data_IF_732123309001
#
_entry.id   IF_732123309001
#
_cell.length_a   1.000
_cell.length_b   1.000
_cell.length_c   1.000
_cell.angle_alpha   90.00
_cell.angle_beta   90.00
_cell.angle_gamma   90.00
#
_symmetry.space_group_name_H-M   'P 1'
#
loop_
_entity.id
_entity.type
_entity.pdbx_description
1 polymer ?
#
# COMPACT_ATOMS: atom_id res chain seq x y z
N UNK A 1 30.31 15.53 -1.48
CA UNK A 1 29.18 16.08 -2.92
C UNK A 1 28.31 17.69 -1.69
N UNK A 2 27.40 18.21 -2.41
CA UNK A 2 26.43 19.06 -2.18
C UNK A 2 25.21 18.06 -1.58
N UNK A 3 24.36 18.52 -0.27
CA UNK A 3 22.84 17.58 -0.27
C UNK A 3 21.67 18.86 -0.51
N UNK A 4 21.05 18.24 -0.98
CA UNK A 4 19.71 19.14 -1.21
C UNK A 4 18.39 18.09 -0.37
N UNK A 5 17.82 19.47 0.48
CA UNK A 5 16.86 19.39 1.15
C UNK A 5 15.64 20.08 0.67
N UNK A 6 14.50 19.55 1.17
CA UNK A 6 13.20 20.19 1.30
C UNK A 6 12.48 19.98 2.15
N UNK A 7 12.12 21.41 3.20
CA UNK A 7 11.67 21.19 4.52
C UNK A 7 12.45 20.22 5.44
N UNK A 8 12.80 19.58 5.19
CA UNK A 8 14.11 18.35 6.52
C UNK A 8 14.01 17.22 5.40
N UNK A 9 13.21 16.91 4.40
CA UNK A 9 13.60 16.06 3.80
C UNK A 9 14.69 15.44 2.70
N UNK A 10 15.75 14.70 2.23
CA UNK A 10 16.40 14.78 1.44
C UNK A 10 16.22 14.17 0.25
N UNK A 11 16.35 15.43 -0.95
CA UNK A 11 15.98 14.93 -2.76
C UNK A 11 17.11 14.33 -2.71
N UNK A 12 16.71 12.73 -3.15
CA UNK A 12 17.43 12.19 -3.75
C UNK A 12 17.56 11.78 -5.29
N UNK A 13 16.24 12.15 -6.17
CA UNK A 13 15.94 12.25 -7.27
C UNK A 13 15.80 13.63 -7.93
N UNK A 14 15.41 13.30 -9.39
CA UNK A 14 15.35 14.58 -9.72
C UNK A 14 13.51 14.91 -9.65
N UNK A 15 12.82 13.56 -9.61
CA UNK A 15 11.20 13.74 -9.20
C UNK A 15 10.69 14.09 -8.19
N UNK A 16 11.84 13.70 -7.01
CA UNK A 16 11.62 14.55 -5.80
C UNK A 16 10.87 16.00 -5.78
N UNK A 17 11.75 16.71 -6.90
CA UNK A 17 11.49 17.92 -7.18
C UNK A 17 10.20 18.52 -7.39
N UNK A 18 9.26 17.45 -7.98
CA UNK A 18 7.94 17.61 -8.45
C UNK A 18 7.09 17.42 -6.90
N UNK A 19 7.43 16.33 -6.46
CA UNK A 19 6.60 15.87 -5.25
C UNK A 19 6.42 14.55 -4.84
N UNK A 20 5.38 13.97 -4.05
CA UNK A 20 5.15 12.60 -3.40
C UNK A 20 3.65 12.77 -3.95
N UNK A 21 2.56 13.45 -3.47
CA UNK A 21 1.46 13.26 -3.81
C UNK A 21 0.79 13.03 -4.99
N UNK A 22 -0.33 12.28 -5.46
CA UNK A 22 -1.15 11.09 -6.67
C UNK A 22 -0.61 11.83 -7.31
N UNK A 23 -1.02 13.28 -7.82
CA UNK A 23 -0.68 14.16 -9.00
C UNK A 23 0.46 14.50 -9.39
N UNK A 24 1.57 14.32 -8.27
CA UNK A 24 2.66 14.42 -8.70
C UNK A 24 3.28 13.14 -9.24
N UNK A 25 3.23 11.96 -8.43
CA UNK A 25 3.84 10.79 -9.09
C UNK A 25 3.35 10.25 -10.55
N UNK A 26 1.49 10.24 -10.85
CA UNK A 26 1.22 10.01 -12.38
C UNK A 26 1.92 11.10 -12.82
N UNK A 27 2.30 12.63 -13.24
CA UNK A 27 3.40 13.04 -13.66
C UNK A 27 4.51 12.80 -13.98
N UNK A 28 4.87 11.92 -12.56
CA UNK A 28 6.49 11.70 -12.86
C UNK A 28 6.51 10.87 -13.80
N UNK A 29 5.91 9.55 -14.09
CA UNK A 29 4.97 8.35 -14.43
C UNK A 29 4.89 8.70 -15.98
N UNK A 30 4.36 9.88 -16.07
CA UNK A 30 3.62 9.96 -17.59
C UNK A 30 5.10 10.65 -18.22
N UNK A 31 5.72 11.58 -17.48
CA UNK A 31 7.27 12.04 -17.84
C UNK A 31 8.15 11.50 -18.55
N UNK A 32 8.35 10.23 -17.85
CA UNK A 32 9.19 9.02 -17.54
C UNK A 32 8.73 8.05 -18.96
N UNK A 33 7.38 7.59 -19.02
CA UNK A 33 6.81 7.17 -20.15
C UNK A 33 7.27 7.66 -21.65
N UNK A 34 7.35 8.91 -21.32
CA UNK A 34 7.81 10.01 -22.35
C UNK A 34 9.14 9.55 -22.79
N UNK A 35 10.04 9.65 -21.93
CA UNK A 35 11.73 9.95 -22.02
C UNK A 35 12.43 8.49 -21.90
N UNK A 36 11.52 7.37 -21.78
CA UNK A 36 11.52 5.61 -21.63
C UNK A 36 10.91 5.06 -22.62
N UNK A 37 10.59 5.46 -23.90
CA UNK A 37 9.38 4.60 -25.18
C UNK A 37 9.42 3.14 -24.93
N UNK A 38 10.37 2.73 -24.64
CA UNK A 38 10.44 0.97 -23.75
C UNK A 38 9.45 0.76 -22.77
N UNK A 39 9.95 1.65 -21.51
CA UNK A 39 9.21 1.28 -20.36
C UNK A 39 7.73 1.45 -20.47
N UNK A 40 7.04 2.66 -21.41
CA UNK A 40 5.40 2.63 -21.84
C UNK A 40 4.91 1.55 -22.97
N UNK A 41 5.93 0.85 -23.81
CA UNK A 41 5.28 0.04 -24.39
C UNK A 41 5.24 -1.51 -23.46
N UNK A 42 6.02 -1.65 -22.49
CA UNK A 42 6.25 -3.07 -21.77
C UNK A 42 4.88 -2.72 -21.07
N UNK A 43 4.71 -1.51 -20.41
CA UNK A 43 3.63 -1.48 -19.68
C UNK A 43 2.61 -1.79 -20.29
N UNK A 44 2.16 -0.75 -21.53
CA UNK A 44 0.90 -1.33 -22.83
C UNK A 44 0.76 -2.84 -22.90
N UNK A 45 1.62 -3.59 -23.41
CA UNK A 45 1.98 -4.97 -23.44
C UNK A 45 1.92 -5.75 -22.14
N UNK A 46 2.45 -5.38 -20.94
CA UNK A 46 1.76 -6.23 -19.76
C UNK A 46 0.68 -6.33 -19.53
N UNK A 47 -0.08 -4.43 -19.66
CA UNK A 47 -1.50 -4.56 -18.77
C UNK A 47 -2.69 -4.61 -19.55
N UNK A 48 -2.49 -4.78 -21.39
CA UNK A 48 -3.21 -5.07 -21.90
C UNK A 48 -2.90 -5.96 -23.21
N UNK A 49 -1.84 -6.79 -23.05
CA UNK A 49 -1.42 -7.90 -24.16
C UNK A 49 -1.79 -6.98 -25.65
N UNK A 50 -1.48 -6.07 -25.76
CA UNK A 50 -0.96 -4.81 -27.05
C UNK A 50 0.01 -4.52 -27.56
N UNK A 51 0.75 -4.80 -28.62
CA UNK A 51 2.00 -4.27 -28.94
C UNK A 51 1.89 -2.89 -29.01
N UNK A 52 2.46 -1.96 -28.97
CA UNK A 52 2.31 -0.37 -28.72
C UNK A 52 3.14 0.13 -29.11
N UNK A 53 3.44 1.24 -30.33
CA UNK A 53 4.52 1.81 -30.72
C UNK A 53 4.49 2.93 -30.02
N UNK A 54 5.47 3.15 -29.32
CA UNK A 54 5.45 4.38 -28.16
C UNK A 54 5.29 5.93 -29.24
N UNK A 55 5.90 5.81 -30.14
CA UNK A 55 5.55 7.18 -31.05
C UNK A 55 4.46 7.51 -31.92
N UNK A 56 3.78 6.56 -31.94
CA UNK A 56 1.88 6.67 -32.24
C UNK A 56 1.56 7.15 -30.76
N UNK A 57 1.80 6.94 -29.57
CA UNK A 57 1.35 6.91 -27.95
C UNK A 57 0.82 8.49 -27.88
N UNK A 58 -0.44 8.94 -27.52
CA UNK A 58 -0.62 10.20 -27.10
C UNK A 58 -0.98 9.69 -25.27
N UNK A 59 -0.29 10.61 -24.64
CA UNK A 59 -0.20 10.86 -22.81
C UNK A 59 -0.70 11.88 -22.75
N UNK A 60 -2.17 12.21 -21.86
CA UNK A 60 -2.54 12.95 -20.98
C UNK A 60 -2.64 12.68 -19.80
N UNK A 61 -2.60 14.09 -19.38
CA UNK A 61 -2.57 13.82 -17.94
C UNK A 61 -3.39 15.47 -17.62
N UNK A 62 -4.12 14.95 -16.11
CA UNK A 62 -5.07 15.92 -15.43
C UNK A 62 -6.16 16.63 -16.70
N UNK A 63 -6.87 15.37 -17.66
CA UNK A 63 -7.75 16.06 -18.57
C UNK A 63 -9.05 16.20 -17.92
N UNK A 64 -9.69 17.42 -18.33
CA UNK A 64 -11.08 17.99 -17.59
C UNK A 64 -12.11 17.57 -18.68
N UNK A 65 -12.92 17.19 -18.14
CA UNK A 65 -14.80 16.85 -18.90
C UNK A 65 -15.54 17.71 -17.85
N UNK A 66 -16.46 18.35 -18.29
CA UNK A 66 -17.61 18.88 -17.47
C UNK A 66 -18.81 17.83 -17.03
N UNK A 67 -18.79 18.09 -16.10
CA UNK A 67 -19.44 16.80 -15.28
C UNK A 67 -18.54 15.54 -15.35
N UNK A 68 -17.81 15.66 -15.80
CA UNK A 68 -17.02 13.87 -15.77
C UNK A 68 -15.69 13.71 -14.83
N UNK A 69 -15.59 15.20 -14.40
CA UNK A 69 -14.31 15.52 -13.37
C UNK A 69 -12.91 15.49 -14.50
N UNK A 70 -11.78 15.62 -13.24
CA UNK A 70 -10.71 15.28 -14.08
C UNK A 70 -9.83 14.06 -13.88
N UNK A 71 -9.60 13.47 -14.72
CA UNK A 71 -8.51 11.73 -14.96
C UNK A 71 -7.29 12.15 -14.84
N UNK A 72 -6.57 11.56 -13.90
CA UNK A 72 -5.09 11.54 -13.24
C UNK A 72 -3.92 11.38 -14.99
N UNK A 73 -4.63 10.76 -15.56
CA UNK A 73 -3.90 10.13 -16.78
C UNK A 73 -4.17 9.11 -17.89
N UNK A 74 -4.47 9.77 -19.48
CA UNK A 74 -5.58 9.60 -20.47
C UNK A 74 -4.02 8.75 -21.63
N UNK A 75 -4.00 7.67 -22.37
CA UNK A 75 -2.63 6.79 -23.00
C UNK A 75 -3.37 6.26 -23.94
N UNK A 76 -3.43 6.40 -25.50
CA UNK A 76 -4.37 5.99 -26.47
C UNK A 76 -3.14 6.32 -27.75
N UNK A 77 -3.23 5.06 -28.12
CA UNK A 77 -2.39 5.38 -29.90
C UNK A 77 -3.81 5.35 -31.05
N UNK A 78 -5.15 5.87 -30.20
CA UNK A 78 -6.10 6.06 -31.30
C UNK A 78 -6.54 4.80 -32.63
N UNK A 79 -5.76 3.53 -31.73
CA UNK A 79 -6.14 2.68 -32.96
C UNK A 79 -6.28 1.55 -32.34
N UNK A 80 -5.20 1.00 -31.62
CA UNK A 80 -5.21 -0.49 -30.83
C UNK A 80 -5.49 -0.12 -29.32
N UNK A 81 -5.65 0.76 -28.58
CA UNK A 81 -5.72 1.15 -27.47
C UNK A 81 -6.07 2.63 -26.91
N UNK A 82 -7.03 2.80 -25.56
CA UNK A 82 -7.46 3.50 -25.01
C UNK A 82 -7.31 3.08 -23.85
N UNK A 83 -6.95 3.58 -23.03
CA UNK A 83 -6.92 3.51 -21.30
C UNK A 83 -6.94 5.10 -20.75
N UNK A 84 -7.82 4.69 -20.05
CA UNK A 84 -8.02 5.99 -18.49
C UNK A 84 -7.07 5.66 -16.67
N UNK A 85 -6.33 6.00 -16.75
CA UNK A 85 -5.93 5.65 -15.83
C UNK A 85 -6.27 6.53 -14.18
N UNK A 86 -6.48 6.20 -13.23
CA UNK A 86 -7.25 6.74 -11.83
C UNK A 86 -6.00 6.05 -11.03
N UNK A 87 -4.91 6.87 -10.37
CA UNK A 87 -4.05 6.66 -9.32
C UNK A 87 -4.63 7.07 -8.24
N UNK A 88 -4.28 6.14 -7.27
CA UNK A 88 -4.26 6.02 -5.42
C UNK A 88 -3.07 5.91 -4.84
N UNK A 89 -2.72 6.59 -3.72
CA UNK A 89 -1.80 6.67 -3.09
C UNK A 89 -2.30 5.14 -1.67
N UNK A 90 -1.36 4.40 -1.40
CA UNK A 90 -1.20 3.78 -0.63
C UNK A 90 -2.36 2.72 -1.18
N UNK A 91 -2.70 1.63 0.00
CA UNK A 91 -4.08 0.99 -0.53
C UNK A 91 -5.33 0.78 -1.08
N UNK A 92 -5.72 2.68 -1.54
CA UNK A 92 -6.56 2.89 -1.63
C UNK A 92 -6.96 2.72 -3.39
N UNK A 93 -8.39 2.29 -3.84
CA UNK A 93 -8.59 2.16 -5.00
C UNK A 93 -9.85 3.15 -5.50
N UNK A 94 -10.03 3.63 -6.25
CA UNK A 94 -11.39 4.06 -6.62
C UNK A 94 -12.41 3.43 -6.66
N UNK A 95 -13.50 4.61 -6.26
CA UNK A 95 -14.66 3.84 -6.12
C UNK A 95 -15.65 4.24 -7.50
N UNK A 96 -16.96 3.31 -7.49
CA UNK A 96 -17.54 2.59 -8.33
C UNK A 96 -18.17 4.12 -8.82
N UNK A 97 -18.36 4.97 -8.19
CA UNK A 97 -18.95 6.52 -9.09
C UNK A 97 -17.91 7.31 -9.89
N UNK A 98 -16.86 7.30 -9.79
CA UNK A 98 -16.11 7.52 -9.98
C UNK A 98 -15.17 7.01 -11.56
N UNK A 99 -15.22 5.43 -11.82
CA UNK A 99 -15.02 4.46 -12.75
C UNK A 99 -16.28 4.71 -14.05
N UNK A 100 -17.29 4.94 -12.90
CA UNK A 100 -18.81 5.15 -14.30
C UNK A 100 -18.93 6.43 -14.69
N UNK A 101 -17.75 7.61 -14.07
CA UNK A 101 -17.78 8.86 -14.99
C UNK A 101 -16.47 8.87 -16.30
N UNK A 102 -15.57 7.81 -15.69
CA UNK A 102 -14.65 7.84 -16.43
C UNK A 102 -15.35 6.99 -17.98
N UNK A 103 -15.76 6.11 -17.65
CA UNK A 103 -16.69 5.10 -18.64
C UNK A 103 -17.86 5.52 -19.63
N UNK A 104 -18.28 6.79 -18.94
CA UNK A 104 -18.92 7.56 -19.82
C UNK A 104 -18.53 8.98 -20.77
N UNK A 105 -16.98 8.75 -20.72
CA UNK A 105 -16.72 10.13 -21.29
C UNK A 105 -16.53 10.45 -22.54
N UNK A 106 -17.17 11.45 -23.07
CA UNK A 106 -16.80 11.15 -24.67
C UNK A 106 -16.14 10.87 -25.64
N UNK A 107 -15.12 10.99 -25.35
CA UNK A 107 -13.62 10.80 -25.90
C UNK A 107 -12.95 9.65 -26.03
N UNK A 108 -13.28 8.68 -25.00
CA UNK A 108 -13.55 7.07 -24.63
C UNK A 108 -14.39 6.40 -25.19
N UNK A 109 -15.78 7.07 -25.26
CA UNK A 109 -16.41 6.28 -25.96
C UNK A 109 -16.22 6.29 -27.35
N UNK A 110 -15.98 6.98 -27.78
CA UNK A 110 -16.14 7.95 -29.58
C UNK A 110 -14.97 7.16 -30.13
N UNK A 111 -14.10 7.12 -29.16
CA UNK A 111 -12.45 6.72 -29.54
C UNK A 111 -12.49 4.84 -30.59
N UNK A 112 -12.03 4.88 -31.39
CA UNK A 112 -12.04 3.61 -32.01
C UNK A 112 -11.31 2.50 -32.10
N UNK A 113 -10.47 3.01 -30.50
CA UNK A 113 -9.77 2.05 -30.41
C UNK A 113 -10.48 0.68 -30.37
N UNK A 114 -9.61 -0.49 -30.19
CA UNK A 114 -9.87 -1.95 -30.64
C UNK A 114 -10.73 -2.39 -28.94
N UNK A 115 -9.21 -1.88 -28.04
CA UNK A 115 -8.79 -1.86 -26.56
C UNK A 115 -9.08 -1.09 -25.90
N UNK A 116 -10.23 -1.38 -24.97
CA UNK A 116 -10.69 0.57 -24.06
C UNK A 116 -10.51 -0.28 -22.54
N UNK A 117 -10.14 0.37 -21.61
CA UNK A 117 -10.24 0.05 -20.52
C UNK A 117 -9.78 1.24 -19.39
N UNK A 118 -10.32 1.27 -18.15
CA UNK A 118 -10.11 2.12 -17.09
C UNK A 118 -9.42 1.41 -16.05
N UNK A 119 -8.04 1.92 -15.84
CA UNK A 119 -7.00 1.60 -14.84
C UNK A 119 -7.00 1.95 -13.83
N UNK A 120 -7.45 1.37 -12.23
CA UNK A 120 -7.16 1.87 -11.45
C UNK A 120 -5.15 1.51 -11.29
N UNK A 121 -4.41 2.49 -10.53
CA UNK A 121 -2.81 2.59 -10.33
C UNK A 121 -3.10 3.09 -9.11
N UNK A 122 -2.43 1.60 -7.81
CA UNK A 122 -1.64 1.82 -6.57
C UNK A 122 -0.68 1.34 -6.13
N UNK A 123 -0.83 0.82 -4.88
CA UNK A 123 0.28 0.64 -4.30
C UNK A 123 -0.32 -1.36 -4.13
N UNK A 124 -1.43 -1.40 -4.16
CA UNK A 124 -2.15 -2.35 -4.06
C UNK A 124 -1.40 -3.65 -4.69
N UNK A 125 -1.46 -4.61 -4.66
CA UNK A 125 -1.27 -6.05 -5.47
C UNK A 125 -2.18 -5.94 -6.41
N UNK A 126 -2.39 -6.74 -7.89
CA UNK A 126 -3.48 -7.18 -8.56
C UNK A 126 -4.31 -8.16 -8.21
N UNK A 127 -3.86 -8.78 -7.09
CA UNK A 127 -5.21 -9.48 -6.74
C UNK A 127 -6.17 -9.03 -5.55
N UNK A 128 -5.25 -8.14 -4.77
CA UNK A 128 -5.95 -7.75 -3.78
C UNK A 128 -6.72 -6.44 -4.19
N UNK A 129 -6.60 -5.85 -5.57
CA UNK A 129 -7.74 -5.25 -6.27
C UNK A 129 -8.43 -5.74 -7.06
N UNK A 130 -8.46 -6.93 -7.23
CA UNK A 130 -8.93 -7.82 -8.49
C UNK A 130 -10.32 -8.01 -7.75
N UNK A 131 -9.92 -8.38 -6.33
CA UNK A 131 -10.99 -8.65 -5.68
C UNK A 131 -12.09 -7.43 -4.82
N UNK A 132 -11.67 -6.43 -5.24
CA UNK A 132 -12.17 -4.91 -4.59
C UNK A 132 -12.43 -4.29 -5.67
N UNK A 133 -12.18 -3.95 -6.92
CA UNK A 133 -12.08 -3.04 -7.57
C UNK A 133 -13.69 -3.53 -8.06
N UNK A 134 -14.57 -2.14 -8.62
CA UNK A 134 -16.20 -2.40 -9.01
C UNK A 134 -16.53 -2.52 -10.17
N UNK A 135 -16.84 -3.80 -10.64
CA UNK A 135 -17.50 -3.89 -11.93
C UNK A 135 -18.29 -2.93 -12.41
N UNK A 136 -17.60 -2.47 -13.79
CA UNK A 136 -18.76 -1.18 -14.49
C UNK A 136 -18.95 -2.13 -15.74
N UNK A 137 -20.55 -1.92 -15.69
CA UNK A 137 -21.28 -2.66 -16.94
C UNK A 137 -20.50 -2.27 -18.22
N UNK A 138 -20.48 -2.74 -19.30
CA UNK A 138 -19.61 -2.75 -20.79
C UNK A 138 -18.28 -2.03 -20.66
N UNK A 139 -17.51 -2.11 -19.39
CA UNK A 139 -15.96 -1.11 -19.48
C UNK A 139 -14.98 -2.23 -18.93
N UNK A 140 -13.85 -2.46 -19.09
CA UNK A 140 -13.06 -3.33 -19.19
C UNK A 140 -12.50 -2.40 -17.28
N UNK A 141 -12.21 -3.34 -16.32
CA UNK A 141 -11.86 -2.43 -15.27
C UNK A 141 -10.19 -3.37 -15.17
N UNK A 142 -8.97 -2.82 -15.31
CA UNK A 142 -7.42 -3.14 -14.84
C UNK A 142 -6.95 -2.50 -13.59
N UNK A 143 -6.44 -3.10 -12.86
CA UNK A 143 -5.15 -2.65 -11.98
C UNK A 143 -3.62 -2.55 -12.24
N UNK A 144 -3.14 -1.77 -12.07
CA UNK A 144 -1.66 -1.69 -12.40
C UNK A 144 -0.96 -1.30 -11.21
N UNK A 145 -0.41 -1.78 -10.26
CA UNK A 145 0.61 -1.50 -9.42
C UNK A 145 1.65 -1.21 -9.74
N UNK A 146 2.10 0.54 -8.75
CA UNK A 146 3.79 1.12 -9.04
C UNK A 146 4.42 0.24 -9.04
N UNK A 147 4.36 -1.28 -8.08
CA UNK A 147 5.81 -1.31 -8.45
C UNK A 147 6.25 -2.04 -9.54
N UNK A 148 4.81 -2.68 -10.56
CA UNK A 148 4.87 -3.42 -11.71
C UNK A 148 6.03 -2.17 -12.34
N UNK A 149 5.54 -1.00 -12.86
CA UNK A 149 5.95 0.09 -13.08
C UNK A 149 8.04 0.09 -12.80
N UNK A 150 7.88 0.06 -11.43
CA UNK A 150 9.27 -0.06 -10.97
C UNK A 150 10.25 -1.17 -11.28
N UNK A 151 9.31 -2.26 -11.47
CA UNK A 151 10.18 -3.72 -11.83
C UNK A 151 10.96 -3.41 -13.19
N UNK A 152 9.45 -2.95 -13.93
CA UNK A 152 9.84 -2.85 -15.53
C UNK A 152 10.88 -1.92 -15.96
N UNK A 153 10.75 -0.84 -15.12
CA UNK A 153 12.13 0.01 -14.82
C UNK A 153 13.66 -0.29 -14.89
N UNK A 154 13.48 -1.04 -13.58
CA UNK A 154 14.83 -1.56 -13.42
C UNK A 154 15.18 -2.76 -14.01
N UNK A 155 14.49 -3.57 -14.54
CA UNK A 155 15.01 -4.77 -15.83
C UNK A 155 15.63 -4.12 -16.63
N UNK A 156 14.83 -2.86 -17.58
CA UNK A 156 14.82 -2.03 -18.34
C UNK A 156 16.60 -1.29 -18.39
N UNK A 157 16.65 -0.88 -17.57
CA UNK A 157 17.62 -0.30 -16.79
C UNK A 157 19.60 -0.83 -16.84
N UNK A 158 18.99 -1.97 -16.64
CA UNK A 158 20.12 -3.29 -16.66
C UNK A 158 20.14 -3.56 -18.44
N UNK A 159 19.55 -3.30 -19.58
CA UNK A 159 19.45 -3.39 -20.49
C UNK A 159 20.30 -1.96 -21.29
N UNK A 160 20.03 -0.77 -20.77
CA UNK A 160 19.70 0.96 -20.91
C UNK A 160 21.08 1.45 -20.89
N UNK A 161 21.73 2.21 -21.80
CA UNK A 161 22.56 2.69 -20.55
C UNK A 161 22.10 4.52 -21.26
N UNK A 162 22.95 5.26 -21.08
CA UNK A 162 23.42 6.97 -20.93
C UNK A 162 22.09 7.16 -20.34
N UNK A 163 21.15 8.43 -20.81
CA UNK A 163 20.02 9.15 -20.22
C UNK A 163 18.86 8.18 -19.93
N UNK A 164 18.67 7.50 -20.86
CA UNK A 164 17.59 6.29 -20.35
C UNK A 164 18.14 5.58 -19.40
N UNK A 165 18.84 5.26 -19.12
CA UNK A 165 19.45 4.49 -17.90
C UNK A 165 19.40 5.58 -16.54
N UNK A 166 19.50 6.65 -16.81
CA UNK A 166 19.56 7.41 -15.68
C UNK A 166 17.84 7.72 -14.95
N UNK A 167 17.41 7.87 -16.39
CA UNK A 167 16.11 8.53 -15.85
C UNK A 167 14.88 6.97 -15.33
N UNK A 168 15.43 6.11 -16.10
CA UNK A 168 15.12 4.70 -15.03
C UNK A 168 15.28 4.47 -13.68
N UNK A 169 16.80 4.82 -13.30
CA UNK A 169 16.90 4.36 -12.28
C UNK A 169 17.09 5.67 -11.22
N UNK A 170 16.24 6.94 -11.34
CA UNK A 170 15.91 7.89 -10.62
C UNK A 170 14.24 7.46 -10.10
N UNK A 171 13.57 7.15 -11.44
CA UNK A 171 11.95 6.56 -11.04
C UNK A 171 12.41 5.21 -10.40
N UNK A 172 12.92 4.40 -10.72
CA UNK A 172 13.13 3.01 -9.71
C UNK A 172 13.17 3.64 -8.29
N UNK A 173 13.90 4.56 -7.89
CA UNK A 173 14.91 4.91 -6.57
C UNK A 173 13.77 5.95 -5.75
N UNK A 174 12.83 6.76 -6.75
CA UNK A 174 11.71 7.40 -6.33
C UNK A 174 10.46 6.85 -5.76
N UNK A 175 10.21 5.93 -6.76
CA UNK A 175 8.60 4.77 -6.51
C UNK A 175 9.16 4.39 -5.60
N UNK A 176 10.58 3.36 -5.39
CA UNK A 176 10.64 2.61 -3.93
C UNK A 176 10.70 3.59 -3.18
N UNK A 177 11.54 4.86 -2.88
CA UNK A 177 11.16 5.83 -1.56
C UNK A 177 9.45 5.90 -1.85
N UNK A 178 8.99 6.74 -2.27
CA UNK A 178 7.18 6.75 -2.23
C UNK A 178 6.58 5.16 -1.53
N UNK A 179 7.02 4.09 -1.61
CA UNK A 179 6.45 2.80 -1.87
C UNK A 179 7.05 2.64 -0.02
N UNK A 180 8.24 2.66 0.04
CA UNK A 180 8.94 2.88 1.84
C UNK A 180 8.52 3.87 2.61
N UNK A 181 7.80 4.94 1.95
CA UNK A 181 7.03 6.39 2.58
C UNK A 181 6.27 6.13 3.03
N UNK A 182 5.00 4.89 3.23
CA UNK A 182 4.51 4.50 3.86
C UNK A 182 4.71 4.58 5.41
N UNK A 183 5.01 5.60 6.15
CA UNK A 183 5.77 6.51 7.84
C UNK A 183 6.37 5.51 7.95
N UNK A 184 7.70 5.53 7.37
CA UNK A 184 9.16 5.01 7.75
C UNK A 184 9.18 5.65 9.08
N UNK A 185 9.12 7.33 8.99
CA UNK A 185 9.53 8.38 9.80
C UNK A 185 8.67 8.54 10.83
N UNK A 186 7.71 7.26 10.93
CA UNK A 186 6.97 7.51 12.21
C UNK A 186 7.12 7.19 13.76
N UNK A 187 7.37 7.48 14.80
CA UNK A 187 7.46 7.25 15.94
C UNK A 187 6.46 6.53 16.78
N UNK A 188 5.59 6.49 15.69
CA UNK A 188 3.91 5.89 16.29
C UNK A 188 4.23 4.32 16.12
N UNK A 189 3.87 3.89 17.49
CA UNK A 189 3.82 2.65 17.65
C UNK A 189 2.05 2.19 17.97
N UNK A 190 1.39 1.08 17.11
CA UNK A 190 0.14 0.47 17.70
C UNK A 190 0.03 -0.49 18.47
N UNK A 191 -0.47 -0.54 19.80
CA UNK A 191 -0.25 -1.19 20.67
C UNK A 191 -1.60 -2.15 20.65
N UNK A 192 -1.09 -3.69 20.76
CA UNK A 192 -2.22 -4.43 20.57
C UNK A 192 -2.34 -5.59 21.90
N UNK A 193 -3.33 -5.74 22.48
CA UNK A 193 -3.36 -7.09 23.10
C UNK A 193 -3.06 -8.54 23.01
N UNK A 194 -2.46 -9.10 23.41
CA UNK A 194 -2.39 -10.52 22.99
C UNK A 194 -3.48 -11.17 23.62
N UNK A 195 -3.92 -12.68 22.87
CA UNK A 195 -4.94 -13.63 23.69
C UNK A 195 -3.88 -14.17 24.22
N UNK A 196 -4.16 -15.07 24.87
CA UNK A 196 -3.35 -16.18 25.69
C UNK A 196 -4.36 -17.75 25.48
N UNK A 197 -5.27 -17.17 24.56
CA UNK A 197 -6.41 -18.37 24.26
C UNK A 197 -5.90 -18.77 22.72
N UNK A 198 -5.93 -19.66 22.04
CA UNK A 198 -6.55 -20.19 20.58
C UNK A 198 -6.30 -19.06 19.98
N UNK A 199 -6.22 -19.21 18.30
CA UNK A 199 -6.32 -18.11 17.59
C UNK A 199 -7.94 -18.46 16.96
N UNK A 200 -8.87 -17.82 16.88
CA UNK A 200 -10.18 -17.58 16.46
C UNK A 200 -9.83 -17.46 14.64
N UNK A 201 -10.64 -18.11 14.05
CA UNK A 201 -10.56 -17.82 12.37
C UNK A 201 -12.28 -18.25 11.76
N UNK A 202 -12.33 -16.64 11.42
CA UNK A 202 -13.46 -16.61 10.85
C UNK A 202 -13.11 -17.18 9.19
N UNK A 203 -13.73 -19.01 8.19
CA UNK A 203 -13.96 -18.95 7.50
C UNK A 203 -14.27 -18.10 6.25
N UNK A 204 -13.70 -18.20 5.06
CA UNK A 204 -15.00 -17.06 4.34
C UNK A 204 -16.55 -18.28 4.22
N UNK A 205 -16.31 -19.48 4.17
CA UNK A 205 -17.71 -20.63 4.46
C UNK A 205 -17.47 -21.40 5.32
N UNK A 206 -18.21 -21.39 6.28
CA UNK A 206 -18.30 -22.60 7.00
C UNK A 206 -18.37 -21.43 8.72
N UNK A 207 -18.21 -22.06 9.66
CA UNK A 207 -18.62 -21.52 10.95
C UNK A 207 -17.45 -21.00 11.28
N UNK A 208 -16.96 -20.47 12.59
CA UNK A 208 -15.86 -20.45 13.43
C UNK A 208 -15.10 -21.16 14.15
N UNK A 209 -13.92 -21.63 14.13
CA UNK A 209 -13.11 -22.43 14.68
C UNK A 209 -11.48 -21.84 14.98
N UNK A 210 -11.78 -22.25 16.24
CA UNK A 210 -9.83 -22.17 16.72
C UNK A 210 -9.12 -23.08 16.04
N UNK A 211 -7.84 -22.25 15.80
CA UNK A 211 -6.38 -22.94 15.16
C UNK A 211 -5.88 -23.13 16.65
N UNK A 212 -4.84 -23.97 16.18
CA UNK A 212 -4.12 -24.55 16.94
C UNK A 212 -2.96 -24.35 17.63
N UNK A 213 -2.89 -22.87 17.63
CA UNK A 213 -2.14 -22.15 18.13
C UNK A 213 -2.59 -20.57 18.89
N UNK A 214 -1.88 -20.05 19.85
CA UNK A 214 -2.41 -19.14 20.49
C UNK A 214 -1.35 -17.65 20.13
N UNK A 215 -2.47 -16.44 19.92
CA UNK A 215 -1.83 -15.29 18.96
C UNK A 215 -0.50 -15.33 19.78
N UNK A 216 -0.08 -15.12 20.93
CA UNK A 216 1.04 -14.93 21.82
C UNK A 216 2.33 -15.90 21.16
N UNK A 217 2.08 -17.09 20.91
CA UNK A 217 2.93 -18.33 20.17
C UNK A 217 3.24 -18.02 18.72
N UNK A 218 1.97 -17.21 17.95
CA UNK A 218 2.98 -17.02 16.91
C UNK A 218 4.20 -15.62 16.52
N UNK A 219 3.87 -14.86 17.66
CA UNK A 219 4.92 -13.85 17.41
C UNK A 219 6.31 -14.69 17.92
N UNK A 220 6.13 -15.34 18.84
CA UNK A 220 6.99 -15.56 19.93
C UNK A 220 8.04 -16.78 18.70
N UNK A 221 7.17 -18.13 17.99
CA UNK A 221 7.48 -18.55 17.15
C UNK A 221 7.94 -18.41 16.33
N UNK A 222 6.88 -17.89 15.25
CA UNK A 222 7.31 -17.37 14.00
C UNK A 222 7.33 -16.02 13.71
N UNK A 223 7.98 -15.32 14.50
CA UNK A 223 8.36 -13.68 14.56
C UNK A 223 7.08 -12.98 13.63
N UNK A 224 6.12 -13.07 13.49
CA UNK A 224 5.36 -12.92 12.41
C UNK A 224 3.96 -12.11 13.40
N UNK A 225 3.14 -11.42 13.29
CA UNK A 225 1.93 -11.34 13.28
C UNK A 225 0.74 -11.19 12.44
N UNK A 226 -0.60 -11.59 12.95
CA UNK A 226 -1.62 -11.36 11.91
C UNK A 226 -2.63 -10.26 12.37
N UNK A 227 -3.32 -9.24 11.52
CA UNK A 227 -4.64 -8.72 11.69
C UNK A 227 -5.50 -8.50 10.62
N UNK A 228 -6.79 -8.52 10.63
CA UNK A 228 -7.11 -7.62 9.76
C UNK A 228 -7.75 -6.46 9.02
N UNK A 229 -7.62 -6.58 7.56
CA UNK A 229 -7.01 -5.39 6.89
C UNK A 229 -8.57 -4.23 7.33
N UNK A 230 -8.47 -3.20 8.30
CA UNK A 230 -9.09 -2.34 7.74
C UNK A 230 -10.68 -3.08 8.56
N UNK A 231 -10.76 -3.64 9.26
CA UNK A 231 -11.76 -4.44 9.53
C UNK A 231 -12.19 -4.01 11.26
N UNK A 232 -13.70 -4.90 11.45
CA UNK A 232 -14.20 -4.98 13.33
C UNK A 232 -14.22 -3.76 13.76
N UNK A 233 -15.29 -3.73 14.77
CA UNK A 233 -15.54 -2.88 15.45
C UNK A 233 -14.25 -2.37 16.83
N UNK A 234 -13.41 -1.93 16.14
CA UNK A 234 -12.31 -1.09 16.99
C UNK A 234 -10.72 -0.80 16.27
N UNK A 235 -10.89 -0.24 15.04
CA UNK A 235 -10.30 0.19 14.10
C UNK A 235 -8.98 -0.59 13.95
N UNK A 236 -9.07 -1.25 13.45
CA UNK A 236 -7.48 -2.14 12.59
C UNK A 236 -7.17 -1.36 11.58
N UNK A 237 -5.74 -1.24 11.84
CA UNK A 237 -5.37 -0.22 10.47
C UNK A 237 -5.76 -0.93 9.20
N UNK A 238 -5.44 0.77 8.32
CA UNK A 238 -6.58 0.16 6.99
C UNK A 238 -4.63 -0.17 6.06
N UNK A 239 -3.77 0.82 6.66
CA UNK A 239 -2.79 0.87 5.98
C UNK A 239 -1.07 -0.10 6.88
N UNK A 240 -0.62 -0.63 6.65
CA UNK A 240 1.02 -1.20 7.21
C UNK A 240 1.55 -0.69 8.18
N UNK A 241 1.75 -0.97 9.14
CA UNK A 241 1.95 -0.76 10.20
C UNK A 241 3.93 -0.56 10.44
N UNK A 242 4.50 0.34 10.42
CA UNK A 242 5.45 0.81 10.74
C UNK A 242 5.94 0.00 12.36
N UNK A 243 5.53 0.52 13.10
CA UNK A 243 5.91 -0.14 14.67
C UNK A 243 4.76 -1.05 15.25
N UNK A 244 4.74 -1.88 16.12
CA UNK A 244 3.64 -2.74 16.27
C UNK A 244 3.82 -2.62 18.09
N UNK A 245 3.23 -3.13 19.21
CA UNK A 245 3.90 -3.39 20.28
C UNK A 245 2.93 -4.29 20.96
N UNK A 246 3.14 -5.46 21.75
CA UNK A 246 2.38 -6.28 22.51
C UNK A 246 2.56 -6.18 24.00
N UNK A 247 0.81 -6.30 24.16
CA UNK A 247 0.37 -6.28 25.64
C UNK A 247 -0.02 -7.78 26.43
N UNK A 248 0.23 -8.28 27.13
CA UNK A 248 -0.03 -9.53 28.14
C UNK A 248 0.21 -8.85 29.91
N UNK A 249 -0.53 -10.02 30.14
CA UNK A 249 -0.70 -9.86 31.55
C UNK A 249 -0.32 -8.62 32.31
N UNK A 250 -1.57 -7.14 31.94
CA UNK A 250 -1.64 -6.27 32.16
C UNK A 250 0.08 -5.29 32.05
N UNK A 251 0.85 -5.48 31.20
CA UNK A 251 2.07 -4.89 30.69
C UNK A 251 2.74 -4.78 29.68
N UNK A 252 3.21 -3.94 29.11
CA UNK A 252 4.12 -4.19 27.87
C UNK A 252 5.12 -5.18 27.91
N UNK A 253 5.20 -5.90 26.94
CA UNK A 253 5.89 -7.06 27.11
C UNK A 253 7.21 -6.62 25.26
N UNK A 254 7.03 -6.32 24.05
CA UNK A 254 7.68 -6.10 23.58
C UNK A 254 6.90 -5.28 22.50
N UNK A 255 7.81 -4.32 21.46
CA UNK A 255 7.51 -3.33 20.14
C UNK A 255 8.59 -4.26 19.70
N UNK A 256 8.02 -4.46 18.52
CA UNK A 256 8.52 -4.62 17.08
C UNK A 256 8.48 -3.50 15.84
N UNK A 257 9.57 -2.90 15.55
CA UNK A 257 9.34 -2.40 14.04
C UNK A 257 8.74 -3.59 12.84
N UNK A 258 8.02 -3.81 12.02
CA UNK A 258 7.66 -4.29 10.60
C UNK A 258 9.20 -4.13 9.54
N UNK A 259 9.33 -5.52 9.52
CA UNK A 259 10.47 -5.27 8.62
C UNK A 259 9.87 -5.54 7.01
N UNK A 260 8.75 -6.20 6.93
CA UNK A 260 8.00 -6.72 5.74
C UNK A 260 6.53 -6.95 6.22
N UNK A 261 5.69 -6.82 5.39
CA UNK A 261 4.00 -6.91 5.33
C UNK A 261 3.52 -8.22 3.89
N UNK A 262 2.64 -8.77 4.28
CA UNK A 262 1.93 -9.69 3.31
C UNK A 262 0.33 -9.72 3.36
N UNK A 263 -0.16 -8.86 2.40
CA UNK A 263 -1.93 -9.22 2.16
C UNK A 263 -2.58 -10.26 1.45
N UNK A 264 -2.97 -11.44 2.58
CA UNK A 264 -3.62 -12.52 1.89
C UNK A 264 -4.86 -12.52 2.78
N UNK A 265 -5.77 -13.58 2.01
CA UNK A 265 -7.20 -14.38 2.48
C UNK A 265 -6.66 -15.75 2.88
N UNK A 266 -5.40 -15.91 2.97
CA UNK A 266 -4.77 -17.28 3.94
C UNK A 266 -4.11 -17.19 4.52
N UNK A 267 -4.23 -17.43 5.81
CA UNK A 267 -2.74 -17.66 7.16
C UNK A 267 -1.73 -18.99 6.90
N UNK A 268 -2.40 -20.06 6.30
CA UNK A 268 -1.55 -21.52 6.92
C UNK A 268 -0.23 -21.43 5.89
N UNK A 269 -0.08 -20.58 4.62
CA UNK A 269 1.70 -20.57 4.39
C UNK A 269 2.44 -19.47 5.53
N UNK A 270 2.02 -19.15 5.87
CA UNK A 270 2.90 -17.94 6.85
C UNK A 270 2.82 -18.97 8.51
N UNK A 271 1.57 -19.55 9.13
CA UNK A 271 1.39 -19.87 10.37
C UNK A 271 0.76 -21.39 10.20
N UNK A 272 1.31 -22.52 9.77
CA UNK A 272 1.13 -23.87 9.34
C UNK A 272 -0.24 -24.52 10.63
N UNK A 273 0.22 -24.27 12.18
CA UNK A 273 -0.91 -24.49 12.56
C UNK A 273 -2.41 -24.20 12.68
N UNK A 274 -2.59 -22.82 11.71
CA UNK A 274 -3.87 -22.35 11.20
C UNK A 274 -4.03 -23.25 9.98
N UNK A 275 -5.65 -23.44 10.20
CA UNK A 275 -6.34 -24.38 8.96
C UNK A 275 -6.18 -23.65 7.79
N UNK A 276 -6.04 -24.45 6.53
CA UNK A 276 -5.74 -23.93 5.14
C UNK A 276 -6.82 -23.97 4.53
N UNK A 277 -7.41 -22.51 4.94
CA UNK A 277 -9.05 -21.36 4.05
C UNK A 277 -9.00 -20.46 3.97
N UNK A 278 -9.31 -19.95 2.97
CA UNK A 278 -10.00 -18.93 2.95
C UNK A 278 -10.59 -18.30 3.83
N UNK A 279 -10.26 -16.81 4.43
CA UNK A 279 -10.53 -16.14 5.44
C UNK A 279 -11.82 -15.32 4.88
N UNK A 280 -13.00 -15.13 5.93
CA UNK A 280 -13.91 -14.20 5.45
C UNK A 280 -13.43 -12.41 5.53
N UNK A 281 -12.23 -12.54 6.02
CA UNK A 281 -11.75 -11.20 5.98
C UNK A 281 -10.25 -10.61 5.55
N UNK A 282 -9.59 -10.54 4.72
CA UNK A 282 -8.05 -10.02 4.34
C UNK A 282 -7.63 -10.03 5.57
N UNK A 283 -5.71 -10.22 5.64
CA UNK A 283 -5.14 -9.92 6.63
C UNK A 283 -3.80 -9.35 6.32
N UNK A 284 -3.52 -8.52 6.99
CA UNK A 284 -2.08 -8.34 6.87
C UNK A 284 -1.36 -9.44 7.83
N UNK A 285 -0.29 -10.08 7.29
CA UNK A 285 0.48 -10.94 7.85
C UNK A 285 1.92 -10.23 7.88
N UNK A 286 2.49 -9.05 9.04
CA UNK A 286 3.06 -8.60 9.21
C UNK A 286 4.72 -9.39 9.73
N UNK A 287 5.73 -9.49 9.20
CA UNK A 287 7.05 -9.82 9.82
C UNK A 287 7.58 -9.26 10.26
N UNK A 288 8.16 -9.65 11.57
CA UNK A 288 8.65 -8.97 12.67
C UNK A 288 10.17 -8.64 12.75
N UNK A 289 10.47 -7.61 13.01
CA UNK A 289 11.94 -7.15 13.62
C UNK A 289 12.06 -7.44 14.62
N UNK A 290 13.59 -7.75 15.14
CA UNK A 290 14.39 -7.85 16.47
C UNK A 290 13.11 -6.65 17.78
N UNK A 291 13.41 -7.95 18.90
CA UNK A 291 12.42 -6.99 19.78
C UNK A 291 13.09 -6.01 20.37
N UNK A 292 12.36 -5.03 20.65
CA UNK A 292 12.94 -3.72 21.32
C UNK A 292 12.34 -4.38 23.05
N UNK A 293 13.05 -4.51 24.13
CA UNK A 293 12.11 -4.51 25.44
C UNK A 293 12.26 -3.85 25.81
N UNK A 294 11.78 -3.45 26.67
CA UNK A 294 11.33 -2.34 27.19
C UNK A 294 12.26 -2.36 28.77
N UNK A 295 13.37 -1.11 29.04
CA UNK A 295 14.14 -1.42 30.28
C UNK A 295 13.50 -1.28 31.58
N UNK A 296 11.93 -1.20 31.46
CA UNK A 296 11.19 -1.04 32.60
C UNK A 296 9.90 -1.79 32.44
N UNK A 297 9.57 -2.28 33.75
CA UNK A 297 7.82 -2.66 33.88
C UNK A 297 6.99 -1.30 33.14
N UNK A 298 6.82 -1.06 32.15
CA UNK A 298 5.68 -0.61 31.97
C UNK A 298 4.41 -1.05 31.97
N UNK A 299 3.13 -0.55 32.99
CA UNK A 299 1.84 -1.24 32.89
C UNK A 299 0.81 -1.00 32.00
N UNK A 300 -0.11 -1.76 32.51
CA UNK A 300 -1.23 -0.99 31.05
C UNK A 300 -1.97 0.28 31.42
N UNK A 301 -2.21 0.83 32.39
CA UNK A 301 -2.84 1.95 32.97
C UNK A 301 -4.26 1.33 32.90
N UNK A 302 -5.13 2.86 33.57
CA UNK A 302 -6.48 2.81 33.92
C UNK A 302 -7.51 2.93 32.48
N UNK A 303 -6.95 3.74 31.41
CA UNK A 303 -8.11 4.03 30.40
C UNK A 303 -7.87 3.11 29.50
N UNK A 304 -7.01 2.17 29.11
CA UNK A 304 -6.33 0.77 28.45
C UNK A 304 -7.77 -0.52 28.97
N UNK A 305 -8.93 -0.61 28.30
CA UNK A 305 -9.79 -1.25 29.10
C UNK A 305 -9.75 -2.47 27.95
N UNK A 306 -9.55 -4.01 28.66
CA UNK A 306 -10.01 -5.20 27.93
C UNK A 306 -8.91 -5.28 27.07
N UNK A 307 -9.45 -5.72 25.77
CA UNK A 307 -8.63 -5.45 24.52
C UNK A 307 -8.21 -4.71 23.67
N UNK A 308 -8.59 -3.30 23.94
CA UNK A 308 -8.85 -2.22 23.21
C UNK A 308 -7.06 -1.50 22.99
N UNK A 309 -7.17 -1.44 21.59
CA UNK A 309 -5.90 -1.32 20.73
C UNK A 309 -6.18 0.31 21.01
N UNK A 310 -4.65 0.84 21.06
CA UNK A 310 -4.04 2.34 21.17
C UNK A 310 -2.82 2.86 20.14
N UNK A 311 -2.51 4.24 19.91
CA UNK A 311 -1.68 4.49 19.66
C UNK A 311 -0.78 5.38 20.58
N UNK A 312 0.60 5.33 20.66
CA UNK A 312 1.43 5.72 21.24
C UNK A 312 2.69 5.69 20.75
N UNK A 313 3.06 7.08 20.92
CA UNK A 313 4.60 7.49 20.27
C UNK A 313 6.07 6.66 20.81
N UNK A 314 6.67 5.95 19.99
CA UNK A 314 8.06 5.09 20.16
C UNK A 314 8.77 5.52 22.14
N UNK A 315 9.00 6.84 21.88
CA UNK A 315 9.80 7.10 23.47
C UNK A 315 8.87 7.56 24.00
N UNK A 316 7.33 8.20 24.10
CA UNK A 316 6.74 7.53 25.52
C UNK A 316 6.59 7.00 25.59
N UNK A 317 6.17 5.53 24.95
CA UNK A 317 6.45 4.55 25.37
C UNK A 317 7.26 3.71 26.31
N UNK A 318 8.49 4.23 25.51
CA UNK A 318 9.81 3.83 26.61
C UNK A 318 10.20 4.57 28.06
N UNK A 319 9.52 5.72 27.89
CA UNK A 319 9.07 6.37 29.42
C UNK A 319 8.61 6.70 30.28
N UNK A 320 7.26 6.59 29.83
CA UNK A 320 6.41 6.48 30.83
C UNK A 320 6.00 5.00 31.70
N UNK A 321 5.78 5.56 32.57
CA UNK A 321 5.21 3.94 33.85
C UNK A 321 3.90 3.27 33.32
N UNK A 322 2.82 4.18 32.36
CA UNK A 322 2.53 3.25 31.93
C UNK A 322 1.56 3.43 30.36
N UNK A 323 0.95 2.60 29.79
CA UNK A 323 1.18 3.06 28.55
C UNK A 323 -0.67 3.75 28.14
N UNK A 324 -1.29 3.86 29.01
CA UNK A 324 -2.20 5.37 29.63
C UNK A 324 -1.71 6.71 29.35
N UNK A 325 -0.68 6.58 29.91
CA UNK A 325 0.48 7.70 30.31
C UNK A 325 1.44 7.78 28.44
N UNK A 326 1.12 7.25 28.02
CA UNK A 326 2.41 7.32 26.72
C UNK A 326 1.23 7.83 26.15
N UNK A 327 -0.11 7.22 25.95
CA UNK A 327 -0.86 7.52 24.90
C UNK A 327 -1.74 9.04 24.70
N UNK A 328 -1.61 9.65 26.14
CA UNK A 328 -1.77 10.99 26.37
C UNK A 328 -0.84 11.68 26.31
N UNK A 329 0.29 11.42 26.52
CA UNK A 329 1.32 12.82 25.97
C UNK A 329 1.30 12.65 24.52
N UNK A 330 1.13 11.57 24.24
CA UNK A 330 1.47 11.73 22.42
C UNK A 330 0.53 12.18 22.18
N UNK A 331 -0.92 12.13 22.57
CA UNK A 331 -1.71 13.03 21.63
C UNK A 331 -1.75 14.45 22.14
N UNK A 332 -1.35 14.79 23.37
CA UNK A 332 -0.91 16.25 23.81
C UNK A 332 0.33 16.85 23.12
N UNK A 333 1.11 15.86 22.31
CA UNK A 333 2.24 16.46 21.29
C UNK A 333 1.53 16.90 20.19
N UNK A 334 0.38 16.02 20.26
CA UNK A 334 0.21 16.04 18.53
C UNK A 334 -1.29 17.25 18.34
N UNK A 335 -2.06 17.66 19.24
CA UNK A 335 -3.22 18.73 19.40
C UNK A 335 -2.02 20.23 19.22
#
# INVERSE_FOLDING_TARGET
MAELFAHNERVETIFDLIGDKENDITKSIAWAFVKCPRLLERVIERLLHVNAAADDVVIRYQEFEKDKGITDMEITDNQKFYIIIEAKRGWVLPGESQLRLYSERSGFISSPAKVKAIVSMSECTEDYAKKRLPTIPGTTVLHLPWMTICDLAGELRMKTAGKQNYILGELERYIKRIMTTQNKDTNWVYVVSLGLKEVEITPAKGEKRTAGIAYVDIVRKYHKYCCPVGGGKGGWPKEPLTYIAFRYHGKLQSIHHIEKYTVTDNLHPFVPEIPDVELSETHFVYELGPAIIPPKVIRTGDKIVMSNRVWAQLDTLLTSDTITEAMEISKARNK
#
